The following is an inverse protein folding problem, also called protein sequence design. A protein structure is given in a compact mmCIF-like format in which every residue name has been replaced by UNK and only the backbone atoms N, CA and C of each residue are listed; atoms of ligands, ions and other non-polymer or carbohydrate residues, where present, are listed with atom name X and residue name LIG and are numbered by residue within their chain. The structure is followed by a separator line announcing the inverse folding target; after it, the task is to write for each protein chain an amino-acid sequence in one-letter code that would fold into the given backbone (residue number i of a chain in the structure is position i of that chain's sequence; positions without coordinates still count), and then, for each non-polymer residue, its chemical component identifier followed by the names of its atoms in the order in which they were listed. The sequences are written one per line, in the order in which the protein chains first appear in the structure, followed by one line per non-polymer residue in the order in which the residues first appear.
data_IF_020129203399
#
_entry.id   IF_020129203399
#
_cell.length_a   1.000
_cell.length_b   1.000
_cell.length_c   1.000
_cell.angle_alpha   90.00
_cell.angle_beta   90.00
_cell.angle_gamma   90.00
#
_symmetry.space_group_name_H-M   'P 1'
#
loop_
_entity.id
_entity.type
_entity.pdbx_description
1 polymer ?
#
# COMPACT_ATOMS: atom_id res chain seq x y z
N UNK A 1 24.55 -8.32 -31.11
CA UNK A 1 25.31 -7.95 -29.84
C UNK A 1 23.44 -7.05 -29.61
N UNK A 2 22.53 -7.19 -29.05
CA UNK A 2 21.54 -5.98 -28.66
C UNK A 2 22.19 -5.27 -27.51
N UNK A 3 22.23 -4.14 -27.68
CA UNK A 3 22.77 -2.80 -26.71
C UNK A 3 21.49 -3.36 -25.51
N UNK A 4 21.41 -2.33 -24.28
CA UNK A 4 20.65 -2.47 -23.22
C UNK A 4 19.84 -1.03 -23.34
N UNK A 5 18.32 -1.04 -24.38
CA UNK A 5 17.74 -0.46 -24.15
C UNK A 5 17.73 0.21 -22.51
N UNK A 6 18.33 1.71 -22.53
CA UNK A 6 18.70 2.39 -21.33
C UNK A 6 17.25 3.60 -21.51
N UNK A 7 16.38 2.94 -20.24
CA UNK A 7 15.13 4.30 -20.55
C UNK A 7 15.83 5.53 -19.66
N UNK A 8 15.44 6.47 -20.41
CA UNK A 8 16.03 8.12 -19.63
C UNK A 8 15.16 7.51 -18.47
N UNK A 9 15.98 8.92 -17.37
CA UNK A 9 15.60 8.81 -16.51
C UNK A 9 14.36 10.27 -16.15
N UNK A 10 13.27 9.75 -14.89
CA UNK A 10 12.06 10.76 -15.23
C UNK A 10 12.76 12.26 -15.08
N UNK A 11 12.09 13.25 -15.73
CA UNK A 11 12.82 14.56 -15.57
C UNK A 11 12.22 15.03 -13.97
N UNK A 12 13.47 16.10 -13.90
CA UNK A 12 13.42 16.23 -12.44
C UNK A 12 12.27 17.11 -11.84
N UNK A 13 11.74 17.70 -12.77
CA UNK A 13 10.62 18.54 -13.01
C UNK A 13 9.33 17.66 -12.24
N UNK A 14 9.59 16.12 -12.47
CA UNK A 14 8.63 15.52 -11.85
C UNK A 14 9.05 14.50 -10.76
N UNK A 15 10.44 14.80 -10.18
CA UNK A 15 10.97 14.19 -9.50
C UNK A 15 10.92 14.20 -8.24
N UNK A 16 10.13 13.45 -7.10
CA UNK A 16 9.86 13.85 -5.60
C UNK A 16 11.06 14.28 -5.15
N UNK A 17 11.20 15.48 -4.00
CA UNK A 17 12.13 15.53 -3.15
C UNK A 17 12.49 14.42 -2.58
N UNK A 18 13.73 13.81 -2.33
CA UNK A 18 14.32 12.95 -1.64
C UNK A 18 14.79 13.93 -0.08
N UNK A 19 14.01 13.37 1.01
CA UNK A 19 13.95 13.62 1.91
C UNK A 19 15.47 13.47 2.31
N UNK A 20 16.38 13.66 3.13
CA UNK A 20 17.38 14.15 3.52
C UNK A 20 17.58 12.85 4.49
N UNK A 21 16.85 11.81 4.92
CA UNK A 21 16.56 10.54 5.59
C UNK A 21 17.04 9.33 4.71
N UNK A 22 17.14 9.91 3.56
CA UNK A 22 17.66 8.78 2.53
C UNK A 22 19.19 8.93 2.69
N UNK A 23 19.72 9.33 3.46
CA UNK A 23 20.82 8.67 3.82
C UNK A 23 21.77 8.41 4.79
N UNK A 24 21.86 7.00 4.79
CA UNK A 24 22.25 6.28 5.83
C UNK A 24 21.50 6.05 6.93
N UNK A 25 20.18 5.20 7.04
CA UNK A 25 19.68 4.15 8.18
C UNK A 25 19.04 5.19 9.19
N UNK A 26 18.92 6.20 9.12
CA UNK A 26 18.16 7.41 10.01
C UNK A 26 16.41 6.76 9.64
N UNK A 27 15.83 5.95 9.92
CA UNK A 27 14.40 5.75 9.74
C UNK A 27 13.93 6.15 11.29
N UNK A 28 13.16 6.65 11.53
CA UNK A 28 12.47 7.13 12.81
C UNK A 28 12.35 5.89 13.38
N UNK A 29 12.53 4.60 13.17
CA UNK A 29 12.03 3.41 13.67
C UNK A 29 13.09 2.80 14.03
N UNK A 30 14.36 2.95 13.84
CA UNK A 30 16.13 2.24 13.71
C UNK A 30 16.02 1.56 15.10
N UNK A 31 15.50 2.36 16.59
CA UNK A 31 16.06 1.82 17.60
C UNK A 31 14.81 0.54 18.10
N UNK A 32 14.11 0.28 16.89
CA UNK A 32 13.03 -1.19 17.52
C UNK A 32 14.08 -2.14 16.33
N UNK A 33 14.85 -2.28 17.16
CA UNK A 33 15.64 -3.97 17.01
C UNK A 33 15.25 -5.36 17.22
N UNK A 34 13.88 -5.16 16.00
CA UNK A 34 13.33 -6.37 15.73
C UNK A 34 12.56 -6.34 14.30
N UNK A 35 13.08 -6.03 13.86
CA UNK A 35 12.51 -5.82 12.58
C UNK A 35 12.80 -6.74 11.43
N UNK A 36 11.98 -7.78 10.51
CA UNK A 36 12.26 -8.89 9.82
C UNK A 36 12.78 -8.35 8.60
N UNK A 37 13.30 -7.18 8.16
CA UNK A 37 12.61 -6.37 6.90
C UNK A 37 14.64 -5.82 6.68
N UNK A 38 15.01 -5.54 5.82
CA UNK A 38 16.60 -4.91 5.60
C UNK A 38 16.37 -2.84 5.50
N UNK A 39 14.90 -2.75 5.06
CA UNK A 39 14.89 -1.60 4.31
C UNK A 39 13.40 -1.27 4.84
N UNK A 40 12.74 -0.19 4.84
CA UNK A 40 11.34 0.20 4.43
C UNK A 40 11.58 0.16 3.08
N UNK A 41 9.83 -0.41 2.86
CA UNK A 41 8.93 -1.04 1.94
C UNK A 41 7.84 -0.57 1.42
N UNK A 42 7.25 -0.66 0.04
CA UNK A 42 5.56 -0.77 0.17
C UNK A 42 4.72 -2.34 -0.38
N UNK A 43 4.60 -2.71 0.12
CA UNK A 43 3.35 -3.62 -0.31
C UNK A 43 1.99 -3.05 -0.44
N UNK A 44 1.38 -3.59 -1.74
CA UNK A 44 0.32 -3.69 -2.36
C UNK A 44 -0.48 -5.07 -2.28
N UNK A 45 -1.72 -5.11 -1.73
CA UNK A 45 -1.96 -6.32 -1.30
C UNK A 45 -3.86 -5.85 -2.01
N UNK A 46 -4.39 -7.08 -2.59
CA UNK A 46 -5.65 -7.27 -2.79
C UNK A 46 -6.40 -7.40 -1.82
N UNK A 47 -7.97 -7.97 -1.99
CA UNK A 47 -9.11 -8.63 -1.54
C UNK A 47 -9.55 -9.62 -3.04
N UNK A 48 -9.09 -10.67 -2.99
CA UNK A 48 -9.68 -11.38 -4.05
C UNK A 48 -10.65 -11.66 -3.53
N UNK A 49 -11.69 -12.11 -4.41
CA UNK A 49 -12.98 -12.77 -3.88
C UNK A 49 -13.10 -14.33 -3.85
N UNK A 50 -11.54 -15.16 -4.52
CA UNK A 50 -11.48 -16.31 -5.00
C UNK A 50 -10.92 -16.70 -3.58
N UNK A 51 -9.67 -16.21 -3.70
CA UNK A 51 -8.55 -16.62 -2.80
C UNK A 51 -8.33 -15.68 -0.97
N UNK A 52 -9.52 -14.94 -0.95
CA UNK A 52 -9.34 -13.99 -0.36
C UNK A 52 -8.50 -12.58 -0.38
N UNK A 53 -7.72 -12.04 1.03
CA UNK A 53 -6.76 -11.21 1.08
C UNK A 53 -4.91 -11.62 0.38
N UNK A 54 -4.60 -11.23 -0.40
CA UNK A 54 -3.58 -11.10 -0.76
C UNK A 54 -2.43 -10.42 -0.90
N UNK A 55 -0.72 -10.69 -0.70
CA UNK A 55 -0.24 -9.89 -1.43
C UNK A 55 0.16 -9.97 -2.89
N UNK A 56 0.51 -8.63 -3.28
CA UNK A 56 0.53 -8.68 -4.99
C UNK A 56 2.25 -8.17 -5.65
N UNK A 57 2.51 -7.44 -5.08
CA UNK A 57 3.74 -6.91 -5.09
C UNK A 57 4.34 -6.19 -4.16
N UNK A 58 6.14 -6.46 -3.72
CA UNK A 58 6.89 -4.93 -2.65
C UNK A 58 7.53 -3.81 -4.29
N UNK A 59 7.69 -3.01 -3.03
CA UNK A 59 8.49 -1.46 -4.08
C UNK A 59 9.37 -1.62 -2.59
N UNK A 60 10.71 -1.74 -3.36
CA UNK A 60 11.34 -2.45 -4.55
C UNK A 60 11.03 -3.64 -4.72
N UNK A 61 10.90 -4.28 -5.46
CA UNK A 61 10.63 -5.58 -5.86
C UNK A 61 11.70 -7.09 -5.89
N UNK A 62 11.96 -6.60 -4.98
CA UNK A 62 13.78 -7.39 -4.20
C UNK A 62 13.54 -8.06 -2.81
N UNK A 63 13.66 -9.64 -2.74
CA UNK A 63 12.88 -10.30 -1.72
C UNK A 63 14.06 -9.88 -0.54
N UNK A 64 15.20 -9.37 -0.85
CA UNK A 64 16.27 -9.30 0.09
C UNK A 64 15.55 -8.00 1.19
N UNK A 65 14.86 -7.41 0.68
CA UNK A 65 13.72 -6.18 1.35
C UNK A 65 13.28 -6.64 2.32
N UNK A 66 12.17 -7.06 2.36
CA UNK A 66 11.53 -8.00 2.97
C UNK A 66 12.03 -8.73 4.02
N UNK A 67 13.10 -9.70 3.38
CA UNK A 67 14.02 -10.18 4.25
C UNK A 67 12.79 -11.49 4.85
N UNK A 68 12.29 -11.88 6.20
CA UNK A 68 12.05 -12.93 6.86
C UNK A 68 10.31 -12.36 7.43
N UNK A 69 10.26 -11.08 6.81
CA UNK A 69 8.77 -10.51 6.95
C UNK A 69 7.94 -11.21 6.26
N UNK A 70 6.30 -11.65 7.20
CA UNK A 70 5.39 -12.90 6.36
C UNK A 70 4.58 -11.72 5.67
N UNK A 71 4.71 -11.81 4.74
CA UNK A 71 3.43 -10.51 3.58
C UNK A 71 2.20 -11.69 3.62
N UNK A 72 1.96 -12.40 3.43
CA UNK A 72 0.53 -13.03 3.64
C UNK A 72 0.49 -12.80 4.83
N UNK A 73 0.91 -12.92 5.74
CA UNK A 73 -0.01 -12.59 7.64
C UNK A 73 -0.21 -11.24 7.59
N UNK A 74 0.89 -10.58 6.99
CA UNK A 74 0.24 -8.65 7.18
C UNK A 74 -0.69 -8.53 6.03
N UNK A 75 -0.81 -9.14 5.01
CA UNK A 75 -1.76 -8.74 4.26
C UNK A 75 -2.91 -9.40 4.43
N UNK A 76 -3.30 -10.57 5.32
CA UNK A 76 -4.69 -10.63 5.85
C UNK A 76 -5.38 -9.68 7.23
N UNK A 77 -3.93 -9.11 7.91
CA UNK A 77 -4.26 -8.35 9.24
C UNK A 77 -4.79 -6.94 8.33
N UNK A 78 -4.18 -6.31 7.32
CA UNK A 78 -4.80 -4.95 7.26
C UNK A 78 -5.59 -4.91 6.27
N UNK A 79 -6.32 -6.06 5.48
CA UNK A 79 -7.78 -6.43 4.61
C UNK A 79 -8.76 -6.56 5.43
N UNK A 80 -8.30 -7.37 6.73
CA UNK A 80 -9.18 -8.26 7.71
C UNK A 80 -9.71 -6.54 8.34
N UNK A 81 -9.05 -5.17 8.12
CA UNK A 81 -10.01 -4.44 9.03
C UNK A 81 -11.41 -4.03 8.60
N UNK A 82 -12.43 -3.98 8.98
CA UNK A 82 -13.30 -3.02 8.63
C UNK A 82 -13.20 -1.56 8.42
N UNK A 83 -12.64 -1.44 7.13
CA UNK A 83 -12.56 0.27 6.39
C UNK A 83 -13.70 0.54 6.13
N UNK A 84 -14.82 0.60 7.30
CA UNK A 84 -16.08 1.59 6.95
C UNK A 84 -15.66 2.66 6.17
N UNK A 85 -16.07 2.63 4.91
CA UNK A 85 -16.22 4.13 4.36
C UNK A 85 -17.42 4.56 4.77
N UNK A 86 -17.08 5.91 5.20
CA UNK A 86 -17.78 6.91 5.43
C UNK A 86 -18.88 6.95 4.27
N UNK A 87 -19.98 6.42 4.39
CA UNK A 87 -20.94 6.82 3.43
C UNK A 87 -21.03 8.42 3.52
N UNK A 88 -20.87 9.15 3.39
CA UNK A 88 -21.04 10.62 3.54
C UNK A 88 -22.45 10.88 2.48
N UNK A 89 -23.61 11.23 3.79
CA UNK A 89 -24.90 10.68 3.44
C UNK A 89 -25.22 12.06 2.30
N UNK A 90 -25.98 11.69 1.13
CA UNK A 90 -26.31 12.41 0.18
C UNK A 90 -26.56 14.39 0.84
N UNK A 91 -26.30 15.29 0.46
CA UNK A 91 -27.03 16.74 0.78
C UNK A 91 -28.80 15.89 -0.39
N UNK A 92 -29.70 16.62 0.44
CA UNK A 92 -30.66 16.68 -0.61
C UNK A 92 -31.12 17.52 -1.73
N UNK A 93 -31.47 16.72 -3.14
CA UNK A 93 -31.47 17.89 -4.14
C UNK A 93 -30.71 17.34 -5.44
N UNK A 94 -29.40 16.73 -5.56
CA UNK A 94 -28.97 16.16 -7.14
C UNK A 94 -29.53 15.52 -7.66
N UNK A 95 -29.94 16.23 -8.81
CA UNK A 95 -30.70 15.30 -9.78
C UNK A 95 -29.72 14.73 -11.21
N UNK A 96 -28.45 14.79 -10.47
CA UNK A 96 -27.44 13.76 -11.53
C UNK A 96 -26.96 12.60 -10.51
N UNK A 97 -27.25 11.67 -10.97
CA UNK A 97 -26.41 10.17 -10.33
C UNK A 97 -24.66 10.49 -10.75
N UNK A 98 -24.43 11.10 -9.62
CA UNK A 98 -23.23 11.64 -9.09
C UNK A 98 -22.00 10.20 -9.12
N UNK A 99 -21.22 9.76 -9.24
CA UNK A 99 -20.07 8.46 -9.25
C UNK A 99 -20.05 9.35 -7.74
N UNK A 100 -20.26 8.24 -6.72
CA UNK A 100 -20.14 8.52 -5.62
C UNK A 100 -18.63 7.90 -5.21
N UNK A 101 -17.79 9.01 -5.57
CA UNK A 101 -16.25 8.21 -5.03
C UNK A 101 -16.57 7.89 -3.54
N UNK A 102 -16.33 6.89 -3.00
CA UNK A 102 -15.96 6.09 -1.65
C UNK A 102 -14.75 7.24 -1.45
N UNK A 103 -14.16 7.69 -0.68
CA UNK A 103 -13.15 8.37 -0.04
C UNK A 103 -11.95 7.19 0.69
N UNK A 104 -10.98 7.03 0.10
CA UNK A 104 -10.33 5.94 0.36
C UNK A 104 -9.69 6.07 2.14
N UNK A 105 -9.73 5.31 2.62
CA UNK A 105 -9.32 5.09 4.02
C UNK A 105 -7.70 5.15 4.65
N UNK A 106 -7.53 6.01 5.75
CA UNK A 106 -6.07 5.52 6.09
C UNK A 106 -5.65 5.43 7.66
N UNK A 107 -4.75 4.60 7.44
CA UNK A 107 -4.61 4.12 9.47
C UNK A 107 -3.18 4.08 9.18
N UNK A 108 -2.50 4.68 10.31
CA UNK A 108 -1.23 4.16 10.67
C UNK A 108 -1.08 3.14 12.14
N UNK A 109 -0.48 1.90 12.19
CA UNK A 109 -0.42 0.95 12.94
C UNK A 109 0.62 -0.13 12.89
N UNK A 110 0.93 -0.24 14.26
CA UNK A 110 1.93 -1.12 14.54
C UNK A 110 2.03 -2.57 14.60
N UNK A 111 2.87 -3.14 14.14
CA UNK A 111 2.96 -4.71 14.25
C UNK A 111 4.08 -5.24 14.92
N UNK A 112 4.02 -5.50 15.98
CA UNK A 112 4.67 -5.94 17.43
C UNK A 112 5.35 -7.42 17.17
N UNK A 113 4.74 -8.24 16.22
CA UNK A 113 5.16 -9.41 15.96
C UNK A 113 6.40 -9.31 14.93
N UNK A 114 5.98 -8.35 13.63
CA UNK A 114 7.29 -8.22 13.08
C UNK A 114 8.33 -6.90 12.93
N UNK A 115 8.31 -6.55 14.08
CA UNK A 115 8.88 -5.27 14.76
C UNK A 115 8.66 -3.88 13.85
N UNK A 116 6.96 -3.91 13.34
CA UNK A 116 6.82 -2.50 12.12
C UNK A 116 6.00 -1.71 12.61
N UNK A 117 6.12 -0.61 11.68
CA UNK A 117 5.25 0.07 11.91
C UNK A 117 4.88 0.31 9.91
N UNK A 118 3.65 0.52 9.86
CA UNK A 118 2.76 0.63 8.90
C UNK A 118 2.19 1.91 8.39
N UNK A 119 1.81 2.26 7.79
CA UNK A 119 0.81 3.55 6.93
C UNK A 119 0.00 2.82 5.64
N UNK A 120 -0.72 2.53 6.07
CA UNK A 120 -1.95 1.54 5.32
C UNK A 120 -2.91 2.99 4.83
N UNK A 121 -3.17 2.86 3.11
CA UNK A 121 -4.05 3.72 2.54
C UNK A 121 -5.16 2.20 2.17
N UNK A 122 -6.33 1.86 2.32
CA UNK A 122 -7.45 1.20 1.81
C UNK A 122 -8.06 1.80 0.85
N UNK A 123 -7.99 1.56 -0.65
CA UNK A 123 -8.41 2.35 -1.74
C UNK A 123 -9.69 1.17 -2.19
N UNK A 124 -10.27 1.61 -3.29
CA UNK A 124 -11.07 0.76 -4.34
C UNK A 124 -11.05 0.85 -5.73
N UNK A 125 -10.61 0.11 -5.91
CA UNK A 125 -10.75 0.16 -8.04
C UNK A 125 -11.97 0.04 -8.47
N UNK A 126 -12.67 0.37 -9.43
CA UNK A 126 -13.54 -0.18 -10.04
C UNK A 126 -13.18 -1.00 -11.49
N UNK A 127 -13.91 -2.60 -11.54
CA UNK A 127 -13.53 -3.52 -12.34
C UNK A 127 -14.33 -4.05 -12.55
N UNK A 128 -14.70 -4.25 -13.83
CA UNK A 128 -15.68 -5.24 -14.44
C UNK A 128 -16.35 -6.76 -14.51
N UNK A 129 -14.73 -6.91 -13.58
CA UNK A 129 -14.88 -8.16 -13.79
C UNK A 129 -14.79 -9.07 -12.15
N UNK A 130 -15.13 -7.90 -11.21
CA UNK A 130 -15.43 -7.82 -10.09
C UNK A 130 -16.88 -7.88 -9.93
N UNK A 131 -17.29 -8.57 -9.26
CA UNK A 131 -18.21 -8.74 -8.14
C UNK A 131 -18.85 -7.49 -7.62
N UNK A 132 -19.91 -6.85 -8.01
CA UNK A 132 -20.22 -5.05 -7.68
C UNK A 132 -19.28 -4.29 -8.40
N UNK A 133 -18.40 -4.56 -8.94
CA UNK A 133 -18.02 -3.64 -9.87
C UNK A 133 -16.78 -3.00 -9.12
N UNK A 134 -15.97 -3.73 -8.17
CA UNK A 134 -15.09 -3.05 -7.17
C UNK A 134 -14.07 -3.79 -6.38
N UNK A 135 -13.06 -3.47 -6.56
CA UNK A 135 -12.25 -4.55 -6.05
C UNK A 135 -11.01 -3.84 -5.46
N UNK A 136 -11.24 -4.13 -3.61
CA UNK A 136 -10.45 -3.55 -3.09
C UNK A 136 -8.81 -3.75 -2.77
N UNK A 137 -7.93 -2.40 -2.54
CA UNK A 137 -6.70 -2.93 -2.27
C UNK A 137 -5.93 -2.06 -1.47
N UNK A 138 -5.05 -2.30 -1.00
CA UNK A 138 -3.86 -1.67 0.05
C UNK A 138 -3.02 -1.25 -0.26
N UNK A 139 -2.51 0.47 -0.44
CA UNK A 139 -1.24 0.28 -0.38
C UNK A 139 -0.62 0.48 1.13
N UNK A 140 0.55 -0.67 1.93
CA UNK A 140 1.30 -0.12 3.25
C UNK A 140 2.50 0.50 2.73
N UNK A 141 2.93 1.91 3.13
CA UNK A 141 4.88 1.40 3.60
C UNK A 141 4.63 1.02 4.91
N UNK A 142 6.11 0.14 5.28
CA UNK A 142 5.97 -0.43 5.97
C UNK A 142 7.76 -0.07 6.20
N UNK A 143 7.98 0.09 7.81
CA UNK A 143 9.30 0.60 8.43
C UNK A 143 9.65 0.56 10.12
#
# INVERSE_FOLDING_TARGET
EEEPYNEPPLPEEYSVPLFPFASQGANPWSKLSGAKFSRDFILISEFSEQVGPQPLLTIPNDTKVFGTFDLNYFSLRIMSVDYQASFVGHPPGSAYPKLNFVEDSKVVLGDSKEGAFAYVHHLTLYDLEARGFVRPFCMAYIS
#
